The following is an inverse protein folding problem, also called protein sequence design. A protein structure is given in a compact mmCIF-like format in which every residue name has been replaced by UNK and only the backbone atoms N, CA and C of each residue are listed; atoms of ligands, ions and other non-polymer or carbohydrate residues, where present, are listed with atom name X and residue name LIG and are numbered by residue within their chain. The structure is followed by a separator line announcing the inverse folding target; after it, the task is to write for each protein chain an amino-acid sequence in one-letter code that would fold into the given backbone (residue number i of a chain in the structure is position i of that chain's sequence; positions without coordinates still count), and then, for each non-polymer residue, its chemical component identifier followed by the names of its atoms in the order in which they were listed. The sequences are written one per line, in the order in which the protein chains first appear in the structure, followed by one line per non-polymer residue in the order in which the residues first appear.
data_IF_672390370757
#
_entry.id   IF_672390370757
#
_cell.length_a   1.000
_cell.length_b   1.000
_cell.length_c   1.000
_cell.angle_alpha   90.00
_cell.angle_beta   90.00
_cell.angle_gamma   90.00
#
_symmetry.space_group_name_H-M   'P 1'
#
loop_
_entity.id
_entity.type
_entity.pdbx_description
1 polymer ?
#
# COMPACT_ATOMS: atom_id res chain seq x y z
N UNK A 1 -6.16 -28.11 25.19
CA UNK A 1 -5.76 -26.31 25.12
C UNK A 1 -4.88 -26.08 23.82
N UNK A 2 -3.28 -26.40 24.26
CA UNK A 2 -2.83 -26.05 23.13
C UNK A 2 -2.67 -26.56 21.81
N UNK A 3 -3.83 -27.25 21.06
CA UNK A 3 -4.24 -27.93 20.24
C UNK A 3 -5.17 -27.06 19.56
N UNK A 4 -6.09 -26.24 20.49
CA UNK A 4 -6.77 -25.20 20.12
C UNK A 4 -6.29 -23.89 19.70
N UNK A 5 -5.52 -23.47 20.51
CA UNK A 5 -4.80 -22.31 20.61
C UNK A 5 -3.53 -22.15 19.08
N UNK A 6 -3.00 -23.87 18.75
CA UNK A 6 -2.63 -23.79 17.87
C UNK A 6 -3.51 -23.31 16.25
N UNK A 7 -4.44 -23.95 16.28
CA UNK A 7 -5.47 -23.55 15.68
C UNK A 7 -6.21 -22.44 15.04
N UNK A 8 -6.05 -21.95 16.20
CA UNK A 8 -6.59 -20.10 15.98
C UNK A 8 -5.85 -19.57 15.79
N UNK A 9 -4.04 -19.99 16.02
CA UNK A 9 -2.75 -19.19 15.43
C UNK A 9 -2.67 -19.16 13.63
N UNK A 10 -2.87 -20.53 13.35
CA UNK A 10 -2.99 -21.13 11.66
C UNK A 10 -4.41 -19.92 11.42
N UNK A 11 -5.37 -20.43 11.85
CA UNK A 11 -6.31 -18.98 10.97
C UNK A 11 -5.77 -18.01 10.83
N UNK A 12 -5.61 -17.34 11.94
CA UNK A 12 -4.99 -15.81 11.70
C UNK A 12 -3.82 -15.27 10.81
N UNK A 13 -2.94 -16.71 10.57
CA UNK A 13 -1.84 -16.23 9.88
C UNK A 13 -2.20 -16.46 8.30
N UNK A 14 -3.58 -17.67 7.85
CA UNK A 14 -3.77 -17.80 6.58
C UNK A 14 -4.89 -16.54 6.30
N UNK A 15 -5.59 -16.06 7.05
CA UNK A 15 -6.77 -15.11 7.39
C UNK A 15 -5.49 -13.59 6.75
N UNK A 16 -4.80 -13.48 7.07
CA UNK A 16 -3.65 -12.10 6.90
C UNK A 16 -2.63 -12.53 6.05
N UNK A 17 -2.35 -13.77 5.72
CA UNK A 17 -1.96 -13.82 4.08
C UNK A 17 -2.58 -13.59 3.22
N UNK A 18 -3.90 -14.60 3.41
CA UNK A 18 -4.92 -14.06 2.08
C UNK A 18 -5.22 -12.73 1.91
N UNK A 19 -5.46 -11.99 2.84
CA UNK A 19 -5.69 -10.66 2.94
C UNK A 19 -4.06 -9.56 2.12
N UNK A 20 -3.41 -9.92 2.09
CA UNK A 20 -2.32 -10.04 1.73
C UNK A 20 -2.23 -10.20 -0.12
N UNK A 21 -2.58 -11.02 0.32
CA UNK A 21 -2.62 -11.89 -1.63
C UNK A 21 -3.67 -11.21 -2.45
N UNK A 22 -4.83 -10.52 -1.81
CA UNK A 22 -5.83 -9.63 -1.97
C UNK A 22 -5.64 -8.25 -2.86
N UNK A 23 -4.91 -7.72 -2.02
CA UNK A 23 -3.92 -6.64 -1.96
C UNK A 23 -3.14 -7.13 -3.33
N UNK A 24 -2.66 -8.02 -3.30
CA UNK A 24 -1.68 -7.52 -4.28
C UNK A 24 -2.02 -7.90 -5.88
N UNK A 25 -2.84 -8.76 -5.46
CA UNK A 25 -3.87 -9.04 -6.73
C UNK A 25 -4.01 -7.45 -7.26
N UNK A 26 -4.49 -6.47 -6.37
CA UNK A 26 -4.87 -5.33 -6.66
C UNK A 26 -3.43 -4.60 -6.92
N UNK A 27 -2.10 -4.66 -6.63
CA UNK A 27 -1.40 -4.34 -7.31
C UNK A 27 -1.22 -4.66 -8.83
N UNK A 28 -1.40 -5.91 -9.61
CA UNK A 28 -0.93 -6.62 -10.35
C UNK A 28 -2.02 -6.14 -11.07
N UNK A 29 -3.59 -5.64 -10.78
CA UNK A 29 -4.46 -5.05 -11.59
C UNK A 29 -4.24 -3.50 -11.75
N UNK A 30 -3.47 -2.62 -11.17
CA UNK A 30 -2.99 -1.31 -11.22
C UNK A 30 -1.92 -1.38 -12.22
N UNK A 31 -0.94 -2.06 -12.31
CA UNK A 31 0.26 -2.21 -12.98
C UNK A 31 -0.70 -2.33 -14.50
N UNK A 32 -1.53 -3.40 -14.69
CA UNK A 32 -1.98 -3.48 -16.23
C UNK A 32 -2.84 -1.94 -16.17
N UNK A 33 -3.50 -1.31 -15.50
CA UNK A 33 -4.07 0.00 -15.86
C UNK A 33 -2.84 1.02 -16.00
N UNK A 34 -2.14 1.15 -15.58
CA UNK A 34 -0.96 2.08 -15.69
C UNK A 34 -0.02 1.73 -16.86
N UNK A 35 0.12 0.53 -17.28
CA UNK A 35 0.98 -0.08 -18.53
C UNK A 35 -0.19 0.14 -19.75
N UNK A 36 -1.75 0.40 -19.62
CA UNK A 36 -2.10 0.98 -20.75
C UNK A 36 -2.87 -0.28 -21.15
N UNK A 37 -3.23 -1.30 -20.32
CA UNK A 37 -3.35 -2.47 -20.27
C UNK A 37 -2.82 -3.83 -21.05
N UNK A 38 -1.69 -3.47 -20.90
CA UNK A 38 -0.06 -4.66 -21.57
C UNK A 38 -0.12 -5.97 -20.54
N UNK A 39 -0.59 -6.84 -20.95
CA UNK A 39 -0.47 -8.13 -20.59
C UNK A 39 1.13 -8.83 -20.26
N UNK A 40 1.76 -8.11 -21.03
CA UNK A 40 3.31 -8.88 -21.11
C UNK A 40 4.03 -7.81 -19.41
N UNK A 41 3.45 -6.43 -19.47
CA UNK A 41 4.22 -6.07 -18.55
C UNK A 41 3.53 -6.39 -17.49
N UNK A 42 1.86 -6.58 -17.53
CA UNK A 42 1.31 -6.98 -16.09
C UNK A 42 2.33 -8.16 -15.52
N UNK A 43 2.05 -9.37 -16.36
CA UNK A 43 2.84 -10.67 -16.24
C UNK A 43 3.92 -10.60 -15.49
N UNK A 44 5.02 -9.88 -16.45
CA UNK A 44 6.34 -9.52 -15.98
C UNK A 44 6.33 -9.23 -14.85
N UNK A 45 5.10 -8.16 -13.75
CA UNK A 45 5.28 -7.70 -12.39
C UNK A 45 4.54 -9.04 -11.78
N UNK A 46 3.61 -9.65 -12.06
CA UNK A 46 2.95 -10.67 -11.60
C UNK A 46 3.59 -11.78 -11.26
N UNK A 47 4.46 -12.40 -11.87
CA UNK A 47 5.74 -13.13 -11.82
C UNK A 47 7.08 -13.40 -10.78
N UNK A 48 7.23 -11.33 -10.78
CA UNK A 48 8.70 -11.44 -10.70
C UNK A 48 8.71 -11.94 -9.33
N UNK A 49 10.05 -12.62 -9.15
CA UNK A 49 9.84 -13.41 -8.17
C UNK A 49 9.67 -12.92 -6.89
N UNK A 50 10.23 -11.51 -6.67
CA UNK A 50 10.31 -10.78 -5.35
C UNK A 50 9.16 -10.34 -4.68
N UNK A 51 7.93 -10.24 -5.60
CA UNK A 51 6.62 -9.83 -5.67
C UNK A 51 6.33 -11.06 -5.12
N UNK A 52 6.50 -12.26 -5.57
CA UNK A 52 5.77 -13.52 -5.03
C UNK A 52 6.17 -13.90 -3.84
N UNK A 53 8.06 -13.49 -3.75
CA UNK A 53 8.35 -13.84 -1.81
C UNK A 53 7.75 -13.14 -0.96
N UNK A 54 7.67 -11.56 -1.31
CA UNK A 54 7.08 -10.78 -0.01
C UNK A 54 5.81 -11.45 0.51
N UNK A 55 4.93 -11.82 -0.57
CA UNK A 55 3.66 -11.70 -0.92
C UNK A 55 2.70 -13.20 -0.06
N UNK A 56 3.99 -13.85 -0.41
CA UNK A 56 3.25 -15.37 -0.52
C UNK A 56 4.17 -15.92 0.94
N UNK A 57 5.59 -15.89 0.74
CA UNK A 57 6.30 -16.19 1.55
C UNK A 57 6.63 -15.74 2.90
N UNK A 58 7.55 -14.60 2.74
CA UNK A 58 7.25 -13.15 3.67
C UNK A 58 5.88 -13.13 4.81
N UNK A 59 5.29 -13.33 3.56
CA UNK A 59 3.63 -12.21 4.22
C UNK A 59 4.10 -10.98 4.51
N UNK A 60 4.82 -10.02 3.69
CA UNK A 60 5.06 -8.61 4.11
C UNK A 60 4.30 -7.64 3.75
N UNK A 61 3.83 -6.39 4.61
CA UNK A 61 2.97 -5.94 4.49
C UNK A 61 3.13 -4.63 3.81
N UNK A 62 4.43 -5.16 2.91
CA UNK A 62 5.29 -3.82 2.10
C UNK A 62 4.14 -3.90 0.73
N UNK A 63 2.91 -5.08 0.86
CA UNK A 63 2.19 -4.60 -0.32
C UNK A 63 1.29 -3.55 -0.47
N UNK A 64 1.34 -3.19 0.83
CA UNK A 64 0.14 -2.15 1.26
C UNK A 64 0.60 -1.42 0.73
N UNK A 65 1.49 -0.84 1.08
CA UNK A 65 2.41 0.53 0.56
C UNK A 65 2.36 0.85 -0.67
N UNK A 66 2.49 -0.54 -1.41
CA UNK A 66 3.33 -0.27 -2.79
C UNK A 66 1.52 -0.07 -3.91
N UNK A 67 0.63 -0.71 -3.30
CA UNK A 67 -0.75 -0.52 -3.59
C UNK A 67 -1.20 1.02 -3.94
N UNK A 68 -1.12 1.94 -2.43
CA UNK A 68 -1.54 2.83 -2.54
C UNK A 68 -0.93 3.66 -2.89
N UNK A 69 0.75 3.44 -3.35
CA UNK A 69 1.30 4.55 -4.33
C UNK A 69 1.16 4.07 -5.42
N UNK A 70 0.47 3.32 -6.16
CA UNK A 70 0.35 3.02 -7.63
C UNK A 70 -1.32 3.22 -7.86
N UNK A 71 -1.85 3.54 -7.12
CA UNK A 71 -3.20 3.98 -7.18
C UNK A 71 -3.22 5.54 -6.74
N UNK A 72 -2.15 6.08 -6.00
CA UNK A 72 -1.86 7.77 -5.95
C UNK A 72 -1.30 8.50 -7.45
N UNK A 73 -0.01 7.18 -8.00
CA UNK A 73 -0.09 7.36 -9.22
C UNK A 73 -1.10 7.44 -10.76
N UNK A 74 -2.06 6.48 -10.56
CA UNK A 74 -3.17 6.66 -11.36
C UNK A 74 -3.85 7.73 -11.12
N UNK A 75 -4.35 8.10 -10.15
CA UNK A 75 -5.27 9.46 -9.88
C UNK A 75 -4.18 10.53 -10.45
N UNK A 76 -2.72 10.88 -10.10
CA UNK A 76 -1.97 12.02 -10.29
C UNK A 76 -2.14 12.66 -12.06
N UNK A 77 -2.86 11.55 -13.02
CA UNK A 77 -3.68 12.50 -14.07
C UNK A 77 -4.82 13.20 -14.06
N UNK A 78 -5.20 12.65 -13.31
CA UNK A 78 -6.91 12.95 -13.22
C UNK A 78 -7.42 14.02 -12.11
N UNK A 79 -7.09 13.74 -10.88
CA UNK A 79 -7.21 14.11 -9.56
C UNK A 79 -6.33 14.56 -8.33
N UNK A 80 -5.73 15.61 -8.51
CA UNK A 80 -4.60 15.82 -7.70
C UNK A 80 -4.91 15.39 -6.13
N UNK A 81 -5.77 16.05 -5.49
CA UNK A 81 -6.20 15.50 -4.34
C UNK A 81 -6.68 14.06 -3.99
N UNK A 82 -7.02 13.28 -4.67
CA UNK A 82 -6.87 11.87 -4.20
C UNK A 82 -5.59 11.16 -4.53
N UNK A 83 -4.86 11.76 -5.41
CA UNK A 83 -3.59 11.02 -6.10
C UNK A 83 -2.91 11.65 -4.24
N UNK A 84 -2.74 12.72 -4.10
CA UNK A 84 -1.98 13.37 -2.64
C UNK A 84 -2.61 12.30 -1.86
N UNK A 85 -4.32 12.22 -1.36
CA UNK A 85 -4.45 11.36 -0.33
C UNK A 85 -3.43 10.13 -0.89
N UNK A 86 -3.73 9.28 -1.26
CA UNK A 86 -3.43 7.78 -1.30
C UNK A 86 -1.90 7.89 -1.24
N UNK A 87 -1.61 8.56 -1.80
CA UNK A 87 0.46 8.80 -1.43
C UNK A 87 0.51 9.08 -0.18
N UNK A 88 -0.25 9.74 1.04
CA UNK A 88 -0.21 10.12 1.80
C UNK A 88 -0.42 8.51 2.75
N UNK A 89 -1.80 7.83 2.66
CA UNK A 89 -1.75 6.58 2.72
C UNK A 89 -0.40 5.48 2.71
N UNK A 90 -0.38 5.78 1.82
CA UNK A 90 0.87 4.94 1.49
C UNK A 90 2.10 5.23 2.70
N UNK A 91 2.60 6.35 2.87
CA UNK A 91 3.63 7.14 3.82
C UNK A 91 3.02 6.63 5.83
N UNK A 92 1.64 7.11 5.26
CA UNK A 92 1.07 6.21 6.99
C UNK A 92 1.40 4.68 7.51
N UNK A 93 0.84 4.17 6.32
CA UNK A 93 1.29 2.87 6.77
C UNK A 93 2.66 2.14 6.40
N UNK A 94 3.44 2.31 5.64
CA UNK A 94 5.30 2.70 6.07
C UNK A 94 5.65 3.73 5.76
N UNK A 95 6.95 4.15 6.05
CA UNK A 95 7.54 5.10 5.96
C UNK A 95 8.45 5.23 4.35
N UNK A 96 9.05 4.22 4.01
CA UNK A 96 9.91 4.34 2.62
C UNK A 96 8.95 5.00 1.30
N UNK A 97 7.77 5.27 1.48
CA UNK A 97 7.28 5.51 0.16
C UNK A 97 7.48 7.20 0.21
N UNK A 98 7.71 7.60 1.42
CA UNK A 98 8.42 9.22 1.79
C UNK A 98 9.58 10.03 0.99
N UNK A 99 10.37 8.90 0.77
CA UNK A 99 11.63 8.92 -0.27
C UNK A 99 11.13 8.91 -2.00
N UNK A 100 9.99 8.89 -2.28
CA UNK A 100 9.55 9.20 -3.60
C UNK A 100 8.67 10.57 -3.40
N UNK A 101 8.60 10.84 -2.39
CA UNK A 101 7.65 12.93 -2.54
C UNK A 101 8.22 13.87 -3.11
N UNK A 102 10.18 13.41 -3.85
CA UNK A 102 10.39 15.16 -4.81
C UNK A 102 9.66 14.55 -6.48
N UNK A 103 10.08 13.14 -6.06
CA UNK A 103 9.16 12.63 -8.16
C UNK A 103 7.62 12.66 -7.92
N UNK A 104 7.48 12.32 -6.87
CA UNK A 104 5.92 12.74 -7.03
C UNK A 104 4.93 13.82 -6.57
N UNK A 105 5.46 14.96 -6.49
CA UNK A 105 5.68 16.19 -6.34
C UNK A 105 5.37 16.74 -7.76
N UNK A 106 6.43 16.84 -8.63
CA UNK A 106 6.64 17.14 -9.78
C UNK A 106 5.52 16.63 -10.71
N UNK A 107 5.06 15.61 -11.04
CA UNK A 107 3.95 15.10 -11.65
C UNK A 107 2.41 15.55 -11.30
N UNK A 108 2.13 15.66 -9.77
CA UNK A 108 0.85 15.99 -9.30
C UNK A 108 0.44 17.44 -9.43
N UNK A 109 -0.68 18.11 -9.50
CA UNK A 109 -1.15 19.27 -9.52
C UNK A 109 -2.62 18.95 -8.72
N UNK A 110 -2.72 20.02 -7.93
CA UNK A 110 -2.27 21.65 -7.93
C UNK A 110 -1.41 21.27 -6.50
N UNK A 111 -0.51 21.88 -6.69
CA UNK A 111 1.02 22.27 -5.76
C UNK A 111 0.25 22.03 -4.01
N UNK A 112 -0.78 22.41 -3.79
CA UNK A 112 -1.38 22.63 -2.41
C UNK A 112 -1.87 21.49 -1.82
N UNK A 113 -2.23 20.68 -2.52
CA UNK A 113 -2.73 19.06 -2.52
C UNK A 113 -1.52 18.51 -1.22
N UNK A 114 0.08 19.01 -1.08
CA UNK A 114 0.68 18.45 -0.78
C UNK A 114 0.79 18.80 0.67
N UNK A 115 0.36 19.59 1.46
CA UNK A 115 -0.29 19.62 2.84
C UNK A 115 -0.59 18.26 3.25
N UNK A 116 -1.79 17.79 2.43
CA UNK A 116 -2.33 16.40 2.93
C UNK A 116 -1.68 15.73 3.47
N UNK A 117 -0.14 15.34 2.42
CA UNK A 117 0.61 14.24 2.93
C UNK A 117 0.97 14.13 4.43
N UNK A 118 1.67 15.46 5.08
CA UNK A 118 2.05 15.47 6.50
C UNK A 118 0.65 15.20 7.11
N UNK A 119 -0.27 15.48 7.07
CA UNK A 119 -1.90 15.93 7.43
C UNK A 119 -2.54 14.37 7.91
N UNK A 120 -2.72 13.69 6.97
CA UNK A 120 -2.93 12.68 6.91
C UNK A 120 -2.28 11.51 7.66
N UNK A 121 -0.90 11.64 7.06
CA UNK A 121 -0.15 10.50 8.38
C UNK A 121 0.32 10.98 9.86
N UNK A 122 -0.26 12.34 10.29
CA UNK A 122 -0.64 12.57 11.83
C UNK A 122 -1.76 12.15 11.70
N UNK A 123 -2.80 11.73 11.46
CA UNK A 123 -4.10 11.37 11.55
C UNK A 123 -3.70 10.02 11.77
N UNK A 124 -3.38 9.22 11.03
CA UNK A 124 -2.87 7.90 10.82
C UNK A 124 -2.47 7.43 12.28
N UNK A 125 -1.59 8.51 12.37
CA UNK A 125 -0.30 8.26 13.54
C UNK A 125 -1.72 7.95 15.13
N UNK A 126 -2.18 9.23 14.92
CA UNK A 126 -2.96 9.86 16.22
C UNK A 126 -4.25 8.54 16.81
N UNK A 127 -4.85 8.28 14.91
CA UNK A 127 -5.76 7.11 15.18
C UNK A 127 -5.27 5.92 15.93
N UNK A 128 -4.35 5.23 15.71
CA UNK A 128 -3.16 4.37 15.88
C UNK A 128 -3.23 4.52 17.40
N UNK A 129 -2.53 5.54 18.20
CA UNK A 129 -2.48 5.53 19.70
C UNK A 129 -3.63 5.57 20.01
N UNK A 130 -4.80 6.23 19.93
CA UNK A 130 -6.38 6.21 19.96
C UNK A 130 -6.64 4.56 20.10
N UNK A 131 -6.66 3.83 19.52
CA UNK A 131 -6.96 2.71 19.23
C UNK A 131 -6.18 1.39 19.96
N UNK A 132 -4.82 1.86 20.30
CA UNK A 132 -4.06 0.54 20.78
C UNK A 132 -3.37 1.64 22.04
N UNK A 133 -4.33 2.53 22.80
CA UNK A 133 -4.12 3.36 23.74
C UNK A 133 -2.14 3.28 24.14
N UNK A 134 -1.66 3.71 22.97
CA UNK A 134 -0.07 4.07 23.18
C UNK A 134 0.04 5.38 23.38
N UNK A 135 1.03 5.79 24.10
CA UNK A 135 1.31 6.65 24.39
C UNK A 135 2.16 7.45 23.58
N UNK A 136 1.93 8.85 22.49
CA UNK A 136 2.44 9.30 21.58
C UNK A 136 3.73 10.20 22.00
#
# INVERSE_FOLDING_TARGET
LFFLYFISACQTIINLKFFLVVVDTGNVFMVYLLSKKSWKKTLLYGLNPITILVTSLHGQFDVLPIFFMLVAVYFARTTGMLSYFFFSCAVGIKTWPVLFVAPFLRRVRPFYGALLIPVVVVIISFAYSFFFHASI
#
